data_IF_391978299538
#
_entry.id   IF_391978299538
#
_cell.length_a   1.000
_cell.length_b   1.000
_cell.length_c   1.000
_cell.angle_alpha   90.00
_cell.angle_beta   90.00
_cell.angle_gamma   90.00
#
_symmetry.space_group_name_H-M   'P 1'
#
loop_
_entity.id
_entity.type
_entity.pdbx_description
1 polymer ?
#
# COMPACT_ATOMS: atom_id res chain seq x y z
N UNK A 1 7.17 -3.75 -3.43
CA UNK A 1 5.69 -4.24 -3.38
C UNK A 1 5.43 -3.10 -2.24
N UNK A 2 3.90 -3.24 -2.65
CA UNK A 2 3.61 -1.89 -1.57
C UNK A 2 1.95 -2.24 -0.81
N UNK A 3 2.78 -2.73 0.52
CA UNK A 3 1.88 -3.09 1.47
C UNK A 3 0.65 -2.27 2.14
N UNK A 4 -0.75 -2.68 2.32
CA UNK A 4 -1.61 -1.56 3.38
C UNK A 4 -2.58 -2.76 4.84
N UNK A 5 -2.23 -2.13 5.65
CA UNK A 5 -2.13 -2.48 6.94
C UNK A 5 -3.60 -1.88 7.64
N UNK A 6 -5.03 -2.73 7.33
CA UNK A 6 -6.24 -2.40 7.77
C UNK A 6 -6.45 -3.06 9.51
N UNK A 7 -6.77 -2.21 9.88
CA UNK A 7 -7.58 -2.42 11.58
C UNK A 7 -8.61 -2.79 11.51
N UNK A 8 -9.13 -3.75 12.15
CA UNK A 8 -10.28 -4.27 11.76
C UNK A 8 -10.85 -5.08 13.22
N UNK A 9 -11.83 -5.35 13.56
CA UNK A 9 -12.11 -6.07 14.73
C UNK A 9 -12.63 -6.99 14.26
N UNK A 10 -12.44 -8.04 15.37
CA UNK A 10 -12.43 -9.41 14.57
C UNK A 10 -14.02 -9.76 14.24
N UNK A 11 -15.14 -9.13 14.86
CA UNK A 11 -16.45 -9.27 14.56
C UNK A 11 -16.21 -8.92 13.52
N UNK A 12 -15.94 -7.99 12.88
CA UNK A 12 -16.48 -7.96 11.74
C UNK A 12 -15.96 -7.63 10.73
N UNK A 13 -14.75 -8.72 11.23
CA UNK A 13 -13.43 -9.15 9.71
C UNK A 13 -14.25 -9.79 9.18
N UNK A 14 -15.51 -10.61 8.85
CA UNK A 14 -15.91 -11.79 7.97
C UNK A 14 -16.64 -10.60 6.85
N UNK A 15 -17.19 -9.41 7.58
CA UNK A 15 -18.19 -8.63 6.85
C UNK A 15 -17.00 -7.84 6.11
N UNK A 16 -15.80 -7.27 6.44
CA UNK A 16 -14.92 -6.19 6.00
C UNK A 16 -13.95 -6.97 4.90
N UNK A 17 -14.32 -8.06 5.11
CA UNK A 17 -13.32 -9.23 3.90
C UNK A 17 -13.60 -9.20 2.94
N UNK A 18 -15.52 -9.25 2.69
CA UNK A 18 -16.26 -9.11 1.88
C UNK A 18 -16.28 -8.06 1.12
N UNK A 19 -16.07 -6.84 2.07
CA UNK A 19 -16.35 -5.48 1.44
C UNK A 19 -15.31 -5.00 0.48
N UNK A 20 -13.69 -5.86 1.36
CA UNK A 20 -12.49 -5.56 0.68
C UNK A 20 -12.37 -6.36 -0.68
N UNK A 21 -12.81 -7.44 -0.65
CA UNK A 21 -13.20 -8.48 -2.02
C UNK A 21 -13.54 -8.34 -2.92
N UNK A 22 -14.64 -7.91 -2.29
CA UNK A 22 -16.06 -6.52 -3.54
C UNK A 22 -15.41 -5.53 -4.38
N UNK A 23 -14.84 -4.73 -3.69
CA UNK A 23 -14.00 -3.14 -4.61
C UNK A 23 -12.70 -4.00 -5.22
N UNK A 24 -11.74 -4.66 -4.43
CA UNK A 24 -10.87 -5.13 -5.75
C UNK A 24 -11.30 -6.04 -7.00
N UNK A 25 -12.77 -6.80 -6.79
CA UNK A 25 -12.93 -7.55 -7.86
C UNK A 25 -14.01 -6.07 -8.80
N UNK A 26 -14.61 -5.08 -8.01
CA UNK A 26 -15.30 -3.78 -8.81
C UNK A 26 -13.74 -3.25 -9.36
N UNK A 27 -12.89 -3.23 -9.24
CA UNK A 27 -11.52 -2.48 -9.68
C UNK A 27 -10.76 -3.13 -10.26
N UNK A 28 -11.04 -4.39 -10.66
CA UNK A 28 -10.56 -5.21 -10.67
C UNK A 28 -8.67 -5.40 -10.55
N UNK A 29 -8.48 -4.95 -9.49
CA UNK A 29 -6.60 -5.10 -8.45
C UNK A 29 -6.43 -6.50 -8.51
N UNK A 30 -5.36 -6.79 -8.83
CA UNK A 30 -4.93 -8.16 -8.91
C UNK A 30 -4.16 -8.11 -7.61
N UNK A 31 -4.56 -8.41 -6.23
CA UNK A 31 -3.27 -8.54 -5.53
C UNK A 31 -2.17 -9.39 -5.06
N UNK A 32 -1.07 -9.13 -4.75
CA UNK A 32 -0.01 -10.19 -4.83
C UNK A 32 0.09 -11.20 -3.82
N UNK A 33 -0.47 -10.96 -2.53
CA UNK A 33 -0.75 -11.43 -0.94
C UNK A 33 -1.89 -10.59 -0.54
N UNK A 34 -2.24 -11.51 0.06
CA UNK A 34 -3.53 -11.08 1.20
C UNK A 34 -3.34 -12.26 2.64
N UNK A 35 -2.85 -11.50 3.71
CA UNK A 35 -3.08 -11.97 5.05
C UNK A 35 -3.57 -11.19 6.49
N UNK A 36 -3.81 -12.12 6.90
CA UNK A 36 -4.68 -11.40 8.36
C UNK A 36 -4.25 -12.33 9.09
N UNK A 37 -3.79 -11.05 10.47
CA UNK A 37 -2.92 -11.82 11.59
C UNK A 37 -3.26 -11.02 12.59
N UNK A 38 -4.27 -11.93 13.68
CA UNK A 38 -4.79 -11.62 14.81
C UNK A 38 -3.24 -10.81 15.89
N UNK A 39 -3.41 -9.70 16.43
CA UNK A 39 -2.77 -8.74 16.81
C UNK A 39 -3.19 -8.12 18.34
N UNK A 40 -2.67 -7.77 19.51
CA UNK A 40 -3.03 -7.29 20.70
C UNK A 40 -4.05 -6.18 20.63
N UNK A 41 -4.15 -5.22 19.19
CA UNK A 41 -4.91 -4.06 19.12
C UNK A 41 -6.23 -4.91 18.35
N UNK A 42 -6.58 -6.10 17.97
CA UNK A 42 -7.65 -6.60 17.16
C UNK A 42 -6.82 -7.23 15.67
N UNK A 43 -7.46 -7.25 14.75
CA UNK A 43 -7.21 -8.32 13.62
C UNK A 43 -6.50 -6.66 12.67
N UNK A 44 -5.48 -7.24 12.10
CA UNK A 44 -4.67 -6.41 11.18
C UNK A 44 -4.64 -7.57 9.88
N UNK A 45 -5.33 -6.93 8.76
CA UNK A 45 -5.43 -6.80 7.69
C UNK A 45 -4.29 -6.25 6.67
N UNK A 46 -3.76 -7.36 6.17
CA UNK A 46 -2.34 -6.93 5.02
C UNK A 46 -2.69 -7.53 3.90
N UNK A 47 -2.63 -6.28 2.84
CA UNK A 47 -3.28 -6.45 1.26
C UNK A 47 -1.94 -5.79 0.44
N UNK A 48 -1.32 -6.60 -0.15
CA UNK A 48 -0.35 -6.40 -0.90
C UNK A 48 -0.77 -6.32 -2.37
N UNK A 49 0.23 -5.08 -2.87
CA UNK A 49 -0.14 -4.36 -3.95
C UNK A 49 1.15 -4.66 -5.06
N UNK A 50 0.77 -4.81 -6.21
CA UNK A 50 1.92 -4.49 -7.03
C UNK A 50 2.38 -2.69 -7.54
N UNK A 51 1.45 -2.20 -7.69
CA UNK A 51 0.87 -0.79 -7.83
C UNK A 51 1.16 -0.07 -6.79
N UNK A 52 2.23 0.76 -6.56
CA UNK A 52 1.81 2.03 -5.29
C UNK A 52 0.28 3.01 -5.62
N UNK A 53 -0.15 3.07 -6.60
CA UNK A 53 -1.82 3.30 -6.96
C UNK A 53 -2.95 2.57 -6.42
N UNK A 54 -2.65 1.71 -6.77
CA UNK A 54 -3.41 0.25 -6.42
C UNK A 54 -3.72 0.48 -4.56
N UNK A 55 -2.80 0.36 -4.05
CA UNK A 55 -2.42 0.46 -2.57
C UNK A 55 -2.97 1.77 -2.04
N UNK A 56 -2.61 2.97 -2.43
CA UNK A 56 -3.06 4.32 -2.15
C UNK A 56 -4.52 4.23 -2.09
N UNK A 57 -5.39 3.84 -3.36
CA UNK A 57 -6.60 4.21 -3.41
C UNK A 57 -7.26 3.04 -2.36
N UNK A 58 -6.70 1.67 -2.51
CA UNK A 58 -7.28 0.98 -1.35
C UNK A 58 -6.81 1.49 0.24
N UNK A 59 -5.92 2.17 0.48
CA UNK A 59 -5.68 2.33 1.82
C UNK A 59 -6.58 3.85 2.32
N UNK A 60 -6.70 4.95 1.21
CA UNK A 60 -7.91 6.04 1.36
C UNK A 60 -9.40 5.44 1.51
N UNK A 61 -9.99 4.42 0.58
CA UNK A 61 -11.13 3.66 0.89
C UNK A 61 -11.69 2.93 2.03
N UNK A 62 -10.47 2.17 2.79
CA UNK A 62 -10.85 1.18 4.21
C UNK A 62 -10.27 2.23 5.05
N UNK A 63 -9.55 3.58 5.23
CA UNK A 63 -8.82 4.07 6.36
C UNK A 63 -7.47 3.32 6.78
N UNK A 64 -7.26 2.39 5.62
CA UNK A 64 -5.88 1.94 5.73
C UNK A 64 -4.60 2.69 5.70
N UNK A 65 -3.31 2.65 7.15
CA UNK A 65 -2.33 2.70 6.99
C UNK A 65 -1.90 2.05 5.85
N UNK A 66 -1.54 2.34 4.72
CA UNK A 66 -0.34 2.29 3.85
C UNK A 66 1.16 2.09 4.57
N UNK A 67 1.30 1.11 4.94
CA UNK A 67 2.83 1.32 4.84
C UNK A 67 3.47 1.91 4.22
N UNK A 68 4.21 3.43 4.03
CA UNK A 68 5.27 2.94 3.03
C UNK A 68 6.01 1.57 2.85
N UNK A 69 6.58 1.61 1.95
CA UNK A 69 7.45 0.19 1.27
C UNK A 69 8.08 -0.03 2.05
N UNK A 70 8.14 -1.06 2.77
CA UNK A 70 8.97 -2.07 3.27
C UNK A 70 10.30 -1.45 3.03
N UNK A 71 11.06 -0.45 3.82
CA UNK A 71 12.38 -0.02 3.67
C UNK A 71 13.15 -1.28 3.48
N UNK A 72 12.84 -2.53 3.21
CA UNK A 72 13.87 -3.91 2.82
C UNK A 72 14.83 -3.75 0.89
N UNK A 73 14.35 -2.77 0.76
CA UNK A 73 14.94 -2.39 -0.19
C UNK A 73 15.05 -0.57 -0.62
N UNK A 74 16.19 -0.55 0.13
CA UNK A 74 16.56 0.69 -0.73
C UNK A 74 17.30 0.82 -1.59
N UNK A 75 16.63 1.21 -2.85
CA UNK A 75 16.98 1.93 -4.11
C UNK A 75 16.92 3.37 -3.82
N UNK A 76 17.97 4.36 -3.61
CA UNK A 76 17.71 5.38 -3.64
C UNK A 76 18.38 5.92 -5.20
N UNK A 77 17.49 6.06 -6.08
CA UNK A 77 17.11 6.67 -7.28
C UNK A 77 16.36 8.07 -7.00
N UNK A 78 16.71 8.78 -6.32
CA UNK A 78 16.40 10.65 -6.48
C UNK A 78 17.31 10.92 -7.30
N UNK A 79 17.84 10.76 -8.91
CA UNK A 79 17.79 11.93 -9.78
C UNK A 79 16.97 12.45 -9.77
N UNK A 80 16.82 14.01 -8.99
CA UNK A 80 16.77 15.54 -9.03
C UNK A 80 17.94 15.13 -10.42
N UNK A 81 17.89 15.76 -11.33
CA UNK A 81 18.25 16.08 -12.64
C UNK A 81 17.61 17.75 -12.22
N UNK A 82 18.71 18.31 -11.03
CA UNK A 82 19.04 20.05 -11.15
C UNK A 82 19.54 19.85 -12.52
N UNK A 83 19.54 20.59 -13.58
CA UNK A 83 20.05 21.54 -14.26
C UNK A 83 20.70 22.75 -13.75
N UNK A 84 21.53 23.14 -12.94
CA UNK A 84 22.34 24.31 -13.45
C UNK A 84 22.95 24.09 -14.33
N UNK A 85 22.63 25.50 -14.85
CA UNK A 85 23.80 26.61 -16.04
C UNK A 85 24.75 26.76 -15.61
N UNK A 86 26.11 26.37 -16.07
CA UNK A 86 27.21 26.85 -15.72
C UNK A 86 27.79 27.69 -17.46
N UNK A 87 28.24 28.70 -16.96
CA UNK A 87 28.40 29.56 -17.94
C UNK A 87 30.18 29.07 -18.40
N UNK A 88 30.02 29.68 -19.76
CA UNK A 88 31.25 30.34 -20.48
C UNK A 88 32.75 30.22 -19.77
N UNK A 89 33.59 29.26 -20.39
CA UNK A 89 34.78 29.71 -20.51
C UNK A 89 35.34 28.64 -22.03
N UNK A 90 35.80 29.60 -22.96
CA UNK A 90 36.33 29.12 -24.06
C UNK A 90 37.02 30.27 -25.35
#
# INVERSE_FOLDING_TARGET
>A
MHVVGIRVKPSDLSEHMAIMRLWLDEHRIDLSTFACRHTEDGMLVHAEFRLAHHAAAFAERFGGRADRPSSAYVDDDVMREISPADALVG
#
